data_IF_126223202789
#
_entry.id   IF_126223202789
#
_cell.length_a   1.000
_cell.length_b   1.000
_cell.length_c   1.000
_cell.angle_alpha   90.00
_cell.angle_beta   90.00
_cell.angle_gamma   90.00
#
_symmetry.space_group_name_H-M   'P 1'
#
loop_
_entity.id
_entity.type
_entity.pdbx_description
1 polymer ?
#
# COMPACT_ATOMS: atom_id res chain seq x y z
N UNK A 1 25.85 -6.26 -3.78
CA UNK A 1 25.52 -5.03 -4.45
C UNK A 1 24.29 -5.33 -5.35
N UNK A 2 22.90 -4.82 -4.85
CA UNK A 2 21.71 -4.95 -5.24
C UNK A 2 21.68 -4.60 -6.79
N UNK A 3 21.60 -5.01 -8.10
CA UNK A 3 21.60 -4.55 -9.15
C UNK A 3 19.93 -3.78 -8.93
N UNK A 4 20.16 -1.88 -8.80
CA UNK A 4 18.52 -1.44 -9.38
C UNK A 4 18.06 -1.85 -10.97
N UNK A 5 17.58 -2.86 -11.10
CA UNK A 5 16.90 -3.10 -12.45
C UNK A 5 15.67 -2.04 -12.60
N UNK A 6 15.05 -1.53 -13.78
CA UNK A 6 13.96 -0.45 -13.84
C UNK A 6 12.81 -0.88 -13.32
N UNK A 7 12.19 -0.44 -12.75
CA UNK A 7 10.80 -0.71 -12.19
C UNK A 7 9.86 -0.93 -13.32
N UNK A 8 9.13 -2.02 -13.55
CA UNK A 8 8.14 -2.18 -14.81
C UNK A 8 7.62 -1.53 -15.16
N UNK A 9 6.72 -1.43 -16.29
CA UNK A 9 5.73 -1.02 -16.51
C UNK A 9 4.66 -0.12 -15.06
N UNK A 10 5.14 1.44 -14.76
CA UNK A 10 4.26 1.81 -13.42
C UNK A 10 2.83 1.76 -13.84
N UNK A 11 2.12 1.49 -13.05
CA UNK A 11 0.30 1.01 -13.32
C UNK A 11 0.08 2.58 -12.76
N UNK A 12 -0.69 3.26 -13.42
CA UNK A 12 -1.77 4.31 -13.20
C UNK A 12 -2.02 4.15 -11.65
N UNK A 13 -2.56 2.92 -11.07
CA UNK A 13 -2.97 2.37 -9.89
C UNK A 13 -1.83 2.70 -8.83
N UNK A 14 -0.43 3.13 -8.68
CA UNK A 14 0.94 3.47 -8.28
C UNK A 14 0.16 4.62 -7.55
N UNK A 15 -0.19 5.98 -8.34
CA UNK A 15 -0.39 6.94 -7.67
C UNK A 15 -1.60 7.01 -6.31
N UNK A 16 -2.83 5.88 -6.65
CA UNK A 16 -3.48 5.93 -5.36
C UNK A 16 -3.42 5.22 -4.27
N UNK A 17 -2.11 4.53 -4.71
CA UNK A 17 -1.52 3.36 -3.90
C UNK A 17 -0.36 4.46 -2.98
N UNK A 18 0.10 5.80 -3.34
CA UNK A 18 1.22 6.52 -2.94
C UNK A 18 0.12 7.54 -2.07
N UNK A 19 -1.10 7.70 -2.77
CA UNK A 19 -2.03 8.76 -1.97
C UNK A 19 -2.41 8.27 -0.75
N UNK A 20 -2.95 6.54 -0.68
CA UNK A 20 -3.26 5.96 0.58
C UNK A 20 -2.27 5.70 1.38
N UNK A 21 -0.94 5.41 0.91
CA UNK A 21 0.77 5.21 2.11
C UNK A 21 0.77 6.92 2.59
N UNK A 22 0.39 7.86 1.98
CA UNK A 22 0.76 9.46 2.41
C UNK A 22 -0.44 9.37 3.85
N UNK A 23 -1.44 9.08 3.23
CA UNK A 23 -2.33 9.57 4.33
C UNK A 23 -1.76 8.53 6.10
N UNK A 24 -1.52 7.23 5.64
CA UNK A 24 -0.78 7.04 7.12
C UNK A 24 -0.06 7.27 7.43
N UNK A 25 1.06 7.92 6.72
CA UNK A 25 2.34 8.53 7.10
C UNK A 25 1.99 9.88 7.58
N UNK A 26 0.47 10.63 7.24
CA UNK A 26 0.51 11.72 8.03
C UNK A 26 0.27 11.65 9.35
N UNK A 27 -0.79 10.80 9.39
CA UNK A 27 -1.50 10.15 11.08
C UNK A 27 -0.55 9.34 11.96
N UNK A 28 0.54 8.64 11.12
CA UNK A 28 2.00 8.57 12.34
C UNK A 28 2.53 9.75 12.59
N UNK A 29 3.22 10.58 11.54
CA UNK A 29 3.42 12.02 12.21
C UNK A 29 2.48 13.01 13.11
N UNK A 30 1.66 12.98 12.66
CA UNK A 30 0.75 13.63 13.56
C UNK A 30 0.57 13.00 14.73
N UNK A 31 0.30 11.77 15.07
CA UNK A 31 0.28 10.67 16.40
C UNK A 31 1.43 9.57 16.47
N UNK A 32 2.49 9.98 16.34
CA UNK A 32 3.62 8.75 16.66
C UNK A 32 3.09 7.66 17.55
N UNK A 33 2.76 8.08 18.50
CA UNK A 33 2.43 7.18 19.69
C UNK A 33 1.64 5.98 19.16
N UNK A 34 0.78 6.03 18.09
CA UNK A 34 0.02 5.46 17.55
C UNK A 34 0.45 4.03 17.03
N UNK A 35 1.36 4.58 16.18
CA UNK A 35 2.06 3.66 15.63
C UNK A 35 3.45 3.23 15.78
N UNK A 36 3.82 1.86 15.93
CA UNK A 36 5.54 1.18 15.39
C UNK A 36 5.94 1.18 14.28
N UNK A 37 5.35 1.27 13.62
CA UNK A 37 5.57 1.37 11.88
C UNK A 37 5.04 1.00 10.44
N UNK A 38 4.95 1.56 9.63
CA UNK A 38 4.05 1.79 8.66
C UNK A 38 5.26 0.61 7.39
N UNK A 39 4.55 0.02 6.77
CA UNK A 39 5.29 -0.80 5.77
C UNK A 39 4.59 -0.35 4.47
N UNK A 40 4.87 0.01 3.72
CA UNK A 40 4.78 0.16 2.03
C UNK A 40 5.13 -0.89 0.87
N UNK A 41 4.36 -1.29 0.14
CA UNK A 41 4.84 -2.81 -0.50
C UNK A 41 4.85 -3.64 0.12
N UNK A 42 4.45 -4.07 1.16
CA UNK A 42 4.43 -5.50 1.65
C UNK A 42 3.71 -6.75 1.68
N UNK A 43 4.68 -6.82 0.42
CA UNK A 43 4.66 -8.64 -0.09
C UNK A 43 4.40 -9.65 0.78
N UNK A 44 5.10 -9.71 2.16
CA UNK A 44 5.07 -10.97 2.96
C UNK A 44 3.40 -11.06 3.43
N UNK A 45 2.60 -10.18 3.28
CA UNK A 45 1.40 -10.47 4.18
C UNK A 45 0.33 -11.20 2.87
N UNK A 46 0.95 -11.56 1.15
CA UNK A 46 0.61 -11.87 0.27
C UNK A 46 0.36 -11.37 -0.99
N UNK A 47 -0.17 -11.21 -2.07
CA UNK A 47 -0.76 -10.50 -3.32
C UNK A 47 -1.74 -9.14 -3.02
N UNK A 48 -1.46 -9.02 -1.73
CA UNK A 48 -3.19 -8.41 -1.64
C UNK A 48 -3.05 -6.80 -1.13
N UNK A 49 -1.71 -6.55 -0.02
CA UNK A 49 -1.31 -5.68 1.05
C UNK A 49 -0.07 -4.47 0.59
N UNK A 50 -0.96 -3.40 0.24
CA UNK A 50 -0.41 -2.38 -0.64
C UNK A 50 0.27 -1.28 0.28
N UNK A 51 -0.47 -1.11 1.74
CA UNK A 51 0.16 -0.57 2.93
C UNK A 51 -0.03 -1.57 4.11
N UNK A 52 0.79 -2.07 5.06
CA UNK A 52 0.65 -2.43 6.68
C UNK A 52 1.25 -1.75 7.64
N UNK A 53 0.40 -1.34 8.62
CA UNK A 53 0.62 -0.36 9.67
C UNK A 53 0.30 -1.24 11.00
N UNK A 54 1.52 -1.25 11.84
CA UNK A 54 1.51 -2.00 13.03
C UNK A 54 1.23 -0.64 14.22
N UNK A 55 0.03 -0.64 14.89
CA UNK A 55 -0.40 -0.11 15.83
C UNK A 55 -0.08 -0.20 17.19
N UNK A 56 0.61 0.48 18.00
CA UNK A 56 0.84 0.31 19.37
C UNK A 56 0.31 -0.41 20.55
N UNK A 57 -0.92 -0.95 20.50
CA UNK A 57 -1.63 -2.13 20.73
C UNK A 57 -1.06 -3.70 19.97
N UNK A 58 -0.70 -3.19 19.01
CA UNK A 58 0.09 -4.81 18.66
C UNK A 58 -1.39 -5.23 17.18
N UNK A 59 -2.18 -4.13 17.23
CA UNK A 59 -3.26 -4.75 15.95
C UNK A 59 -2.49 -4.17 14.76
N UNK A 60 -2.95 -4.98 13.52
CA UNK A 60 -2.16 -4.55 11.95
C UNK A 60 -3.43 -3.80 11.64
N UNK A 61 -3.42 -2.83 10.80
CA UNK A 61 -4.13 -1.63 10.30
C UNK A 61 -3.68 -2.28 8.48
N UNK A 62 -4.44 -3.23 7.64
CA UNK A 62 -4.01 -3.31 6.40
C UNK A 62 -4.40 -2.69 5.40
N UNK A 63 -4.02 -2.29 4.55
CA UNK A 63 -4.60 -1.88 3.39
C UNK A 63 -4.81 -2.19 1.44
N UNK A 64 -5.12 -2.62 1.15
CA UNK A 64 -5.56 -2.83 0.02
C UNK A 64 -5.65 -1.79 -0.85
N UNK A 65 -5.00 -1.62 -1.87
CA UNK A 65 -5.98 -0.81 -2.90
C UNK A 65 -5.94 -1.41 -4.25
N UNK A 66 -6.42 -1.68 -4.74
CA UNK A 66 -7.43 -2.27 -6.40
C UNK A 66 -7.34 -0.88 -7.19
N UNK A 67 -6.78 -1.66 -8.12
CA UNK A 67 -7.10 -0.30 -9.74
C UNK A 67 -7.75 -1.36 -11.08
N UNK A 68 -8.77 -1.25 -11.61
CA UNK A 68 -9.31 -1.81 -12.94
C UNK A 68 -8.64 -0.72 -13.98
N UNK A 69 -7.52 -1.75 -15.04
CA UNK A 69 -7.83 -1.20 -16.06
C UNK A 69 -8.95 -1.12 -17.06
N UNK A 70 -10.15 -1.47 -16.80
CA UNK A 70 -11.23 -1.90 -18.04
C UNK A 70 -12.17 -1.91 -17.03
N UNK A 71 -12.98 -0.31 -15.94
CA UNK A 71 -13.60 0.01 -14.78
C UNK A 71 -15.12 -0.27 -15.45
N UNK A 72 -14.90 -0.20 -17.01
CA UNK A 72 -16.53 -0.81 -17.44
C UNK A 72 -16.60 -2.47 -17.51
N UNK A 73 -15.94 -3.16 -16.95
CA UNK A 73 -16.15 -4.16 -16.86
C UNK A 73 -16.12 -5.20 -15.25
N UNK A 74 -16.97 -5.45 -14.66
CA UNK A 74 -17.67 -5.46 -13.32
C UNK A 74 -16.79 -7.13 -12.97
N UNK A 75 -16.08 -7.69 -14.17
CA UNK A 75 -15.38 -8.73 -13.66
C UNK A 75 -13.85 -8.30 -14.07
N UNK A 76 -13.12 -7.14 -14.16
CA UNK A 76 -11.40 -6.67 -14.71
C UNK A 76 -10.92 -7.57 -13.79
N UNK A 77 -9.71 -8.43 -13.44
CA UNK A 77 -9.06 -9.30 -12.29
C UNK A 77 -8.44 -8.47 -11.58
N UNK A 78 -8.54 -6.79 -12.00
CA UNK A 78 -7.42 -5.90 -11.38
C UNK A 78 -8.37 -5.27 -10.25
N UNK A 79 -9.90 -5.63 -10.20
CA UNK A 79 -11.11 -5.22 -9.40
C UNK A 79 -11.16 -6.44 -7.95
#
# INVERSE_FOLDING_TARGET
MTEYTRSGVRRSGDYLQDLVALENIFEMLEHPKRFKYIKVEADEVGYLDHVVALNSNGRYVVKQVKFSTYPEQDDDEYT
#
